data_IF_171292440665
#
_entry.id   IF_171292440665
#
_cell.length_a   1.000
_cell.length_b   1.000
_cell.length_c   1.000
_cell.angle_alpha   90.00
_cell.angle_beta   90.00
_cell.angle_gamma   90.00
#
_symmetry.space_group_name_H-M   'P 1'
#
loop_
_entity.id
_entity.type
_entity.pdbx_description
1 polymer ?
#
# COMPACT_ATOMS: atom_id res chain seq x y z
N UNK A 1 -29.32 5.86 -32.31
CA UNK A 1 -30.02 4.24 -31.98
C UNK A 1 -28.84 3.10 -30.96
N UNK A 2 -29.26 2.91 -29.59
CA UNK A 2 -28.22 1.86 -29.02
C UNK A 2 -28.56 1.15 -29.75
N UNK A 3 -27.25 0.42 -30.37
CA UNK A 3 -27.52 -1.04 -30.57
C UNK A 3 -27.79 -2.03 -29.51
N UNK A 4 -29.15 -3.14 -29.49
CA UNK A 4 -29.97 -3.50 -28.91
C UNK A 4 -28.64 -5.00 -28.27
N UNK A 5 -27.68 -5.46 -29.10
CA UNK A 5 -26.91 -6.18 -28.58
C UNK A 5 -25.46 -5.78 -27.56
N UNK A 6 -25.45 -4.34 -27.61
CA UNK A 6 -24.42 -4.12 -27.13
C UNK A 6 -24.38 -3.94 -25.29
N UNK A 7 -23.13 -5.13 -24.86
CA UNK A 7 -23.80 -4.75 -23.37
C UNK A 7 -23.03 -3.86 -22.75
N UNK A 8 -24.35 -3.52 -21.68
CA UNK A 8 -24.33 -2.15 -21.13
C UNK A 8 -24.10 -2.49 -19.62
N UNK A 9 -23.26 -1.35 -18.91
CA UNK A 9 -23.49 -1.89 -17.31
C UNK A 9 -24.37 -0.08 -16.87
N UNK A 10 -24.07 -0.47 -15.06
CA UNK A 10 -24.04 1.08 -14.42
C UNK A 10 -22.86 1.69 -14.33
N UNK A 11 -21.74 1.07 -13.96
CA UNK A 11 -20.38 1.41 -14.19
C UNK A 11 -19.47 0.44 -14.76
N UNK A 12 -18.37 0.95 -15.40
CA UNK A 12 -17.27 0.40 -15.65
C UNK A 12 -15.98 0.54 -14.65
N UNK A 13 -14.90 -0.27 -14.52
CA UNK A 13 -14.10 -0.03 -13.08
C UNK A 13 -12.64 -0.45 -14.05
N UNK A 14 -11.65 0.58 -14.22
CA UNK A 14 -10.41 0.36 -15.02
C UNK A 14 -9.56 -0.33 -14.16
N UNK A 15 -9.44 -1.02 -13.85
CA UNK A 15 -7.92 -2.18 -12.63
C UNK A 15 -8.75 -2.92 -11.52
N UNK A 16 -8.67 -3.68 -11.23
CA UNK A 16 -8.44 -5.13 -10.21
C UNK A 16 -7.74 -5.39 -9.33
N UNK A 17 -7.16 -4.23 -8.37
CA UNK A 17 -6.44 -3.79 -7.69
C UNK A 17 -7.18 -4.12 -6.04
N UNK A 18 -6.80 -3.90 -5.15
CA UNK A 18 -8.15 -4.30 -3.93
C UNK A 18 -8.37 -3.18 -4.19
N UNK A 19 -8.12 -1.74 -4.26
CA UNK A 19 -9.31 -0.69 -4.70
C UNK A 19 -10.36 -1.00 -5.58
N UNK A 20 -10.35 -1.27 -7.07
CA UNK A 20 -11.23 -1.37 -7.73
C UNK A 20 -11.64 -2.32 -7.13
N UNK A 21 -11.79 -3.98 -7.11
CA UNK A 21 -12.03 -5.11 -6.31
C UNK A 21 -13.51 -4.92 -5.16
N UNK A 22 -12.39 -3.80 -4.46
CA UNK A 22 -13.68 -3.48 -3.29
C UNK A 22 -14.73 -2.54 -3.74
N UNK A 23 -14.26 -1.49 -5.01
CA UNK A 23 -15.57 -0.93 -5.33
C UNK A 23 -16.21 -1.69 -6.47
N UNK A 24 -15.90 -2.84 -7.18
CA UNK A 24 -17.04 -3.67 -7.60
C UNK A 24 -17.50 -4.29 -6.75
N UNK A 25 -17.27 -5.02 -5.57
CA UNK A 25 -18.02 -5.00 -4.51
C UNK A 25 -18.68 -4.27 -3.81
N UNK A 26 -18.83 -2.78 -3.58
CA UNK A 26 -19.65 -2.51 -2.95
C UNK A 26 -20.36 -1.46 -3.85
N UNK A 27 -20.44 -1.32 -4.99
CA UNK A 27 -21.87 -1.23 -5.77
C UNK A 27 -22.45 -2.59 -6.70
N UNK A 28 -21.94 -3.74 -6.31
CA UNK A 28 -22.46 -5.11 -6.67
C UNK A 28 -23.64 -5.12 -5.36
N UNK A 29 -23.33 -5.07 -3.80
CA UNK A 29 -24.10 -4.94 -3.07
C UNK A 29 -25.30 -3.84 -3.12
N UNK A 30 -24.91 -2.74 -3.95
CA UNK A 30 -26.02 -1.61 -4.19
C UNK A 30 -26.75 -1.94 -5.32
N UNK A 31 -26.59 -3.31 -5.84
CA UNK A 31 -27.53 -3.98 -7.02
C UNK A 31 -27.02 -3.16 -8.22
N UNK A 32 -26.09 -2.36 -7.99
CA UNK A 32 -25.31 -1.81 -10.08
C UNK A 32 -24.58 -3.28 -10.59
N UNK A 33 -25.11 -2.65 -11.43
CA UNK A 33 -24.28 -3.93 -12.57
C UNK A 33 -23.17 -3.38 -13.21
N UNK A 34 -22.22 -3.92 -12.79
CA UNK A 34 -20.67 -3.41 -12.91
C UNK A 34 -19.42 -4.36 -13.84
N UNK A 35 -18.99 -3.82 -14.58
CA UNK A 35 -18.18 -4.57 -15.20
C UNK A 35 -16.85 -3.78 -14.59
N UNK A 36 -16.17 -4.77 -14.14
CA UNK A 36 -14.16 -4.53 -13.94
C UNK A 36 -13.16 -5.27 -14.80
N UNK A 37 -12.69 -4.13 -15.61
CA UNK A 37 -11.65 -4.85 -16.91
C UNK A 37 -10.01 -4.79 -16.15
N UNK A 38 -9.15 -5.67 -16.07
CA UNK A 38 -8.03 -5.39 -16.20
C UNK A 38 -7.01 -6.14 -17.20
N UNK A 39 -5.74 -5.56 -17.61
CA UNK A 39 -5.00 -5.95 -18.90
C UNK A 39 -4.04 -7.02 -17.81
N UNK A 40 -4.11 -7.07 -17.08
CA UNK A 40 -3.62 -8.16 -15.85
C UNK A 40 -4.30 -9.60 -15.56
N UNK A 41 -3.58 -10.50 -15.55
CA UNK A 41 -4.32 -12.28 -15.52
C UNK A 41 -5.34 -12.34 -14.61
N UNK A 42 -5.47 -11.31 -13.14
CA UNK A 42 -5.96 -11.92 -11.99
C UNK A 42 -6.26 -10.50 -11.11
N UNK A 43 -7.05 -10.62 -10.50
CA UNK A 43 -7.45 -9.67 -9.05
C UNK A 43 -6.06 -9.42 -7.96
N UNK A 44 -5.90 -8.01 -8.02
CA UNK A 44 -4.76 -7.79 -7.00
C UNK A 44 -3.16 -8.52 -8.04
N UNK A 45 -2.67 -8.52 -9.19
CA UNK A 45 -1.98 -9.02 -9.69
C UNK A 45 -0.68 -7.52 -10.07
N UNK A 46 -1.53 -6.41 -10.41
CA UNK A 46 -0.53 -4.78 -9.94
C UNK A 46 0.27 -4.99 -8.60
N UNK A 47 0.45 -3.23 -8.28
CA UNK A 47 1.15 -2.70 -7.30
C UNK A 47 0.08 -3.74 -5.19
N UNK A 48 -1.21 -4.14 -5.94
CA UNK A 48 -1.58 -5.02 -4.98
C UNK A 48 -0.76 -5.64 -4.86
N UNK A 49 -0.21 -7.26 -4.97
CA UNK A 49 0.23 -8.57 -4.79
C UNK A 49 1.72 -7.66 -4.33
N UNK A 50 2.40 -7.45 -4.68
CA UNK A 50 3.97 -6.25 -4.35
C UNK A 50 3.36 -5.07 -3.16
N UNK A 51 2.58 -5.45 -2.88
CA UNK A 51 2.57 -4.17 -1.16
C UNK A 51 2.81 -4.90 -0.07
N UNK A 52 3.31 -3.84 0.76
CA UNK A 52 3.68 -4.29 2.47
C UNK A 52 2.32 -5.12 3.20
N UNK A 53 1.12 -4.33 2.58
CA UNK A 53 -0.43 -4.76 2.93
C UNK A 53 -0.21 -4.18 4.37
N UNK A 54 0.35 -2.84 4.33
CA UNK A 54 0.21 -2.54 5.88
C UNK A 54 -0.93 -2.18 6.17
N UNK A 55 -1.84 -1.93 7.15
CA UNK A 55 -3.08 -1.10 7.81
C UNK A 55 -2.61 -0.43 8.81
N UNK A 56 -2.62 0.84 8.80
CA UNK A 56 -2.44 1.92 9.96
C UNK A 56 -2.75 2.89 9.71
N UNK A 57 -3.30 3.80 10.93
CA UNK A 57 -4.02 5.21 10.76
C UNK A 57 -3.36 6.35 11.02
N UNK A 58 -1.95 6.05 10.77
CA UNK A 58 -0.75 7.03 10.99
C UNK A 58 -0.90 8.76 9.61
N UNK A 59 -1.97 9.10 9.19
CA UNK A 59 -2.25 9.90 8.15
C UNK A 59 -2.25 11.54 8.73
N UNK A 60 -1.97 12.41 8.24
CA UNK A 60 -1.19 13.49 8.22
C UNK A 60 -3.00 14.92 8.03
N UNK A 61 -4.00 14.12 7.51
CA UNK A 61 -5.48 15.01 7.44
C UNK A 61 -6.41 14.02 8.37
N UNK A 62 -7.59 14.74 8.84
CA UNK A 62 -8.77 14.20 9.39
C UNK A 62 -9.31 13.00 9.15
N UNK A 63 -9.39 13.29 7.61
CA UNK A 63 -10.30 12.24 6.99
C UNK A 63 -9.74 10.99 6.42
N UNK A 64 -8.43 11.06 6.11
CA UNK A 64 -7.39 10.36 6.00
C UNK A 64 -7.28 9.25 7.22
N UNK A 65 -7.15 9.92 8.45
CA UNK A 65 -6.98 9.29 9.99
C UNK A 65 -8.42 8.24 10.03
N UNK A 66 -9.93 9.51 9.61
CA UNK A 66 -11.09 9.01 10.40
C UNK A 66 -11.67 7.89 9.19
N UNK A 67 -11.12 7.65 7.37
CA UNK A 67 -11.24 6.13 6.70
C UNK A 67 -10.21 5.58 7.02
N UNK A 68 -9.26 5.53 7.22
CA UNK A 68 -7.74 4.33 7.78
C UNK A 68 -8.72 3.50 9.14
N UNK A 69 -9.08 4.64 10.36
CA UNK A 69 -9.83 3.50 11.09
C UNK A 69 -10.93 3.25 11.04
N UNK A 70 -11.56 3.92 10.10
CA UNK A 70 -13.46 2.66 9.57
C UNK A 70 -12.84 1.52 9.24
N UNK A 71 -11.75 1.30 8.63
CA UNK A 71 -10.94 0.14 7.24
C UNK A 71 -10.75 -0.80 8.33
N UNK A 72 -10.13 -0.12 9.37
CA UNK A 72 -9.99 -1.61 10.78
C UNK A 72 -11.42 -2.53 11.25
N UNK A 73 -12.21 -2.35 11.12
CA UNK A 73 -13.17 -2.54 11.31
C UNK A 73 -13.99 -3.58 10.24
N UNK A 74 -13.31 -3.41 8.91
CA UNK A 74 -13.69 -4.48 7.52
C UNK A 74 -12.63 -5.82 7.51
N UNK A 75 -11.32 -5.23 8.23
CA UNK A 75 -10.34 -5.86 8.26
C UNK A 75 -10.21 -7.21 9.14
N UNK A 76 -10.82 -6.39 10.60
CA UNK A 76 -11.21 -7.64 11.58
C UNK A 76 -12.31 -8.64 11.25
N UNK A 77 -12.74 -8.33 10.85
CA UNK A 77 -14.57 -8.84 10.47
C UNK A 77 -14.59 -9.06 8.98
N UNK A 78 -13.58 -9.52 8.26
CA UNK A 78 -13.22 -9.74 6.76
C UNK A 78 -13.94 -10.74 6.33
N UNK A 79 -14.18 -11.80 6.85
CA UNK A 79 -14.89 -12.81 6.27
C UNK A 79 -16.71 -12.61 6.65
N UNK A 80 -16.93 -11.53 7.76
CA UNK A 80 -18.48 -11.61 7.67
C UNK A 80 -18.72 -10.56 6.76
N UNK A 81 -17.78 -9.47 6.28
CA UNK A 81 -17.56 -8.00 5.53
C UNK A 81 -18.17 -8.49 4.06
N UNK A 82 -17.44 -9.75 3.81
CA UNK A 82 -17.23 -9.91 2.82
C UNK A 82 -18.98 -10.91 2.03
N UNK A 83 -18.92 -11.39 3.36
CA UNK A 83 -20.99 -12.77 3.03
C UNK A 83 -20.30 -13.20 2.40
N UNK A 84 -19.33 -14.02 1.56
CA UNK A 84 -18.76 -14.70 0.12
C UNK A 84 -18.05 -15.78 0.81
N UNK A 85 -18.30 -17.03 0.20
CA UNK A 85 -17.04 -18.35 0.38
C UNK A 85 -16.11 -17.45 -0.60
N UNK A 86 -14.91 -18.25 -0.23
CA UNK A 86 -13.59 -18.34 -1.80
C UNK A 86 -12.65 -19.72 -1.39
N UNK A 87 -12.61 -19.81 -2.48
CA UNK A 87 -12.16 -21.43 -2.76
C UNK A 87 -10.96 -21.80 -2.29
N UNK A 88 -10.42 -20.22 -2.34
CA UNK A 88 -8.58 -20.24 -1.59
C UNK A 88 -8.74 -19.80 -0.32
N UNK A 89 -10.12 -20.21 0.14
CA UNK A 89 -9.99 -19.12 1.96
C UNK A 89 -9.87 -17.90 1.63
N UNK A 90 -9.63 -17.60 3.11
CA UNK A 90 -9.81 -15.66 3.07
C UNK A 90 -8.39 -15.01 3.65
N UNK A 91 -8.16 -14.16 2.98
CA UNK A 91 -6.70 -13.48 3.48
C UNK A 91 -7.00 -13.24 5.06
N UNK A 92 -5.82 -13.03 6.04
CA UNK A 92 -6.02 -12.79 7.17
C UNK A 92 -5.49 -11.53 7.64
N UNK A 93 -6.39 -10.80 8.51
CA UNK A 93 -5.76 -8.86 9.06
C UNK A 93 -4.76 -9.89 10.39
N UNK A 94 -3.22 -9.79 10.42
CA UNK A 94 -2.47 -10.11 11.01
C UNK A 94 -2.39 -8.97 11.84
N UNK A 95 -2.80 -8.47 13.26
CA UNK A 95 -3.39 -7.45 14.14
C UNK A 95 -2.00 -7.41 15.19
N UNK A 96 -0.97 -6.81 14.27
CA UNK A 96 0.27 -7.12 15.04
C UNK A 96 0.96 -5.22 15.65
N UNK A 97 0.17 -4.26 15.55
CA UNK A 97 0.53 -3.24 16.51
C UNK A 97 1.23 -2.41 15.11
N UNK A 98 1.38 -1.46 16.00
CA UNK A 98 2.22 -0.54 15.04
C UNK A 98 3.45 0.19 16.02
N UNK A 99 3.85 1.00 15.95
CA UNK A 99 4.99 1.61 16.33
C UNK A 99 5.68 2.97 15.59
N UNK A 100 5.48 4.42 16.10
CA UNK A 100 5.81 5.11 15.11
C UNK A 100 7.29 5.33 16.44
N UNK A 101 7.75 5.67 16.18
CA UNK A 101 9.50 6.10 16.87
C UNK A 101 9.35 7.65 16.69
N UNK A 102 9.32 8.08 17.93
CA UNK A 102 8.38 9.51 18.31
C UNK A 102 9.89 10.30 18.39
N UNK A 103 10.39 11.31 17.86
CA UNK A 103 11.37 12.68 18.17
C UNK A 103 11.01 14.02 18.16
N UNK A 104 11.52 14.70 18.68
CA UNK A 104 11.39 15.87 18.76
C UNK A 104 10.84 16.46 17.84
N UNK A 105 9.57 17.21 17.26
CA UNK A 105 9.28 18.04 15.98
C UNK A 105 8.68 16.71 15.28
N UNK A 106 8.70 15.25 15.78
CA UNK A 106 8.21 14.57 15.23
C UNK A 106 6.78 14.42 14.28
N UNK A 107 6.76 13.09 13.56
CA UNK A 107 5.27 13.44 12.26
C UNK A 107 4.01 13.10 13.61
N UNK A 108 4.69 12.23 15.32
CA UNK A 108 3.26 11.68 16.15
C UNK A 108 2.63 13.27 16.44
N UNK A 109 2.97 14.24 16.64
CA UNK A 109 2.82 15.76 16.98
C UNK A 109 1.84 15.75 15.46
N UNK A 110 1.67 15.69 15.13
CA UNK A 110 0.65 16.19 13.65
C UNK A 110 -0.65 14.78 13.95
N UNK A 111 -0.12 13.57 14.18
CA UNK A 111 -0.84 12.57 14.01
C UNK A 111 -1.92 12.49 15.48
N UNK A 112 -1.27 12.78 16.57
CA UNK A 112 -2.13 12.52 17.98
C UNK A 112 -2.94 13.64 18.35
N UNK A 113 -3.04 14.67 17.88
CA UNK A 113 -4.72 15.74 17.50
C UNK A 113 -5.49 15.13 17.35
N UNK A 114 -5.22 14.45 16.12
CA UNK A 114 -6.07 13.46 14.86
C UNK A 114 -6.64 12.50 15.12
N UNK A 115 -5.83 11.86 16.14
CA UNK A 115 -6.56 10.53 16.53
C UNK A 115 -7.37 10.84 17.96
N UNK A 116 -7.25 11.82 18.78
CA UNK A 116 -7.86 12.03 19.82
C UNK A 116 -9.45 12.61 19.15
N UNK A 117 -9.25 13.63 18.00
CA UNK A 117 -10.42 13.55 17.14
C UNK A 117 -11.41 12.76 16.40
N UNK A 118 -10.53 11.53 15.87
CA UNK A 118 -11.58 10.57 15.72
C UNK A 118 -11.84 9.31 16.91
N UNK A 119 -10.75 9.42 17.65
CA UNK A 119 -11.25 8.45 18.53
C UNK A 119 -10.47 7.19 18.32
N UNK A 120 -9.28 7.27 17.82
CA UNK A 120 -8.58 6.24 17.53
C UNK A 120 -7.63 5.80 18.48
N UNK A 121 -7.62 4.35 19.14
CA UNK A 121 -6.76 3.98 20.13
C UNK A 121 -5.42 4.00 20.34
N UNK A 122 -5.04 4.67 21.03
CA UNK A 122 -3.04 4.60 21.19
C UNK A 122 -2.61 4.13 22.63
N UNK A 123 -0.91 3.79 22.95
CA UNK A 123 -0.61 4.07 23.77
C UNK A 123 0.75 4.84 23.67
N UNK A 124 1.02 5.94 24.45
CA UNK A 124 2.43 6.53 24.34
C UNK A 124 3.44 5.88 25.41
N UNK A 125 4.52 4.99 24.60
CA UNK A 125 5.40 4.18 24.95
C UNK A 125 6.31 5.22 25.83
N UNK A 126 7.25 5.41 27.13
CA UNK A 126 8.03 6.44 27.32
C UNK A 126 9.48 5.10 26.32
N UNK A 127 11.00 5.63 26.29
CA UNK A 127 11.81 5.19 25.77
C UNK A 127 11.91 3.58 26.78
N UNK A 128 11.87 3.82 28.17
CA UNK A 128 11.93 2.76 29.31
C UNK A 128 11.03 1.31 28.80
N UNK A 129 9.24 1.43 28.30
CA UNK A 129 8.98 1.19 27.80
C UNK A 129 8.75 0.19 26.08
N UNK A 130 9.64 1.20 25.77
CA UNK A 130 10.13 0.87 24.72
C UNK A 130 10.90 0.03 24.54
N UNK A 131 12.13 -0.16 25.31
CA UNK A 131 12.92 -1.00 25.55
C UNK A 131 12.62 -2.70 26.27
N UNK A 132 11.66 -2.40 27.42
CA UNK A 132 11.19 -3.43 27.98
C UNK A 132 10.49 -4.47 26.64
N UNK A 133 9.11 -3.90 25.71
CA UNK A 133 8.38 -4.18 25.29
C UNK A 133 9.28 -5.30 23.79
N UNK A 134 10.15 -4.60 23.23
CA UNK A 134 11.11 -4.24 21.81
C UNK A 134 12.40 -4.25 21.92
N UNK A 135 13.05 -5.31 22.94
CA UNK A 135 14.45 -5.08 23.09
C UNK A 135 15.48 -5.16 21.87
N UNK A 136 14.62 -5.94 20.98
CA UNK A 136 15.82 -5.84 20.17
C UNK A 136 16.04 -4.87 18.75
N UNK A 137 15.50 -3.43 19.05
CA UNK A 137 15.32 -2.21 18.80
C UNK A 137 16.67 -1.09 19.17
N UNK A 138 17.79 -0.76 18.56
CA UNK A 138 18.56 0.27 18.98
C UNK A 138 17.69 1.53 19.39
N UNK A 139 18.04 2.19 20.49
CA UNK A 139 17.09 3.43 21.06
C UNK A 139 17.48 4.88 20.71
N UNK A 140 18.92 4.74 20.15
CA UNK A 140 19.65 6.46 20.07
C UNK A 140 18.73 7.14 18.85
N UNK A 141 19.49 8.35 18.41
CA UNK A 141 18.69 8.91 17.36
C UNK A 141 20.02 9.31 16.70
N UNK A 142 19.61 9.66 15.33
CA UNK A 142 20.71 9.44 14.28
C UNK A 142 21.08 10.81 13.24
N UNK A 143 19.97 11.77 13.63
CA UNK A 143 20.11 12.87 12.94
C UNK A 143 18.80 12.71 11.68
N UNK A 144 19.99 13.85 10.84
CA UNK A 144 18.63 13.93 9.56
C UNK A 144 18.96 12.58 8.16
N UNK A 145 18.08 11.93 7.96
CA UNK A 145 18.68 10.32 7.36
C UNK A 145 19.33 11.20 6.66
N UNK A 146 20.46 9.82 5.87
CA UNK A 146 21.25 10.03 5.16
C UNK A 146 21.87 8.72 4.63
N UNK A 147 22.55 8.87 3.64
CA UNK A 147 22.83 7.41 2.84
C UNK A 147 24.15 6.64 3.64
N UNK A 148 24.76 5.36 3.18
CA UNK A 148 25.68 4.96 4.33
C UNK A 148 27.17 4.84 3.06
N UNK A 149 27.45 6.02 1.91
CA UNK A 149 28.22 6.52 1.52
C UNK A 149 28.46 8.11 1.90
N UNK A 150 27.64 8.56 2.63
CA UNK A 150 27.93 9.76 3.37
C UNK A 150 28.93 9.78 5.17
N UNK A 151 29.61 9.74 5.62
CA UNK A 151 30.92 9.41 6.62
C UNK A 151 29.66 9.45 7.60
N UNK A 152 28.74 10.17 7.77
CA UNK A 152 27.55 10.81 9.27
C UNK A 152 26.75 9.30 9.31
N UNK A 153 26.89 8.83 8.33
CA UNK A 153 25.99 7.26 7.86
C UNK A 153 26.66 6.67 9.46
N UNK A 154 27.81 6.55 9.88
CA UNK A 154 28.07 5.55 10.44
C UNK A 154 28.88 5.79 11.84
N UNK A 155 28.73 7.68 12.41
CA UNK A 155 28.68 8.15 13.40
C UNK A 155 27.93 7.13 14.59
N UNK A 156 27.90 7.60 15.65
CA UNK A 156 27.32 7.11 16.74
C UNK A 156 26.13 7.76 17.13
N UNK A 157 24.94 7.25 18.05
CA UNK A 157 23.84 7.73 17.88
C UNK A 157 24.47 9.63 18.73
N UNK A 158 23.41 10.66 18.75
CA UNK A 158 23.85 11.61 18.83
C UNK A 158 23.09 11.98 20.09
N UNK A 159 21.21 10.96 20.41
CA UNK A 159 20.64 11.31 21.57
C UNK A 159 19.99 9.79 21.74
N UNK A 160 18.51 10.12 22.04
CA UNK A 160 17.84 9.15 22.35
C UNK A 160 16.64 9.18 22.12
N UNK A 161 15.70 7.76 21.78
CA UNK A 161 14.40 8.42 21.12
C UNK A 161 13.32 9.00 22.11
N UNK A 162 12.18 9.85 22.04
CA UNK A 162 11.64 9.91 23.31
C UNK A 162 10.93 9.23 23.60
N UNK A 163 10.56 8.28 22.65
CA UNK A 163 9.57 6.80 22.92
C UNK A 163 8.94 6.32 21.82
N UNK A 164 7.84 5.96 21.65
CA UNK A 164 6.93 5.44 20.40
C UNK A 164 5.40 5.55 20.73
N UNK A 165 4.94 5.98 19.52
CA UNK A 165 3.28 6.09 19.36
C UNK A 165 2.83 5.01 19.07
N UNK A 166 2.03 3.83 20.23
CA UNK A 166 1.57 2.50 20.07
C UNK A 166 0.35 2.71 19.28
N UNK A 167 0.04 1.95 17.90
CA UNK A 167 -1.86 1.74 17.85
C UNK A 167 -2.14 0.14 17.76
N UNK A 168 -2.68 -0.48 18.79
CA UNK A 168 -2.93 -1.51 18.67
C UNK A 168 -3.82 -2.26 18.11
N UNK A 169 -4.37 -1.43 17.07
CA UNK A 169 -5.26 -1.97 16.18
C UNK A 169 -4.65 -1.87 14.39
N UNK A 170 -3.52 -1.04 14.40
CA UNK A 170 -3.11 -1.35 13.33
C UNK A 170 -2.50 -3.25 13.06
N UNK A 171 -1.73 -3.30 11.71
CA UNK A 171 -1.43 -4.44 11.56
C UNK A 171 -1.06 -4.76 10.05
N UNK A 172 -1.03 -5.99 9.48
CA UNK A 172 -0.99 -6.04 7.83
C UNK A 172 -1.89 -7.17 7.34
N UNK A 173 -2.15 -7.33 6.16
CA UNK A 173 -2.83 -8.09 5.31
C UNK A 173 -1.83 -9.42 4.85
N UNK A 174 -2.17 -10.36 5.16
CA UNK A 174 -1.30 -12.00 4.96
C UNK A 174 -1.00 -12.14 4.02
N UNK A 175 -1.71 -12.04 3.03
CA UNK A 175 -1.94 -11.89 1.70
C UNK A 175 -2.73 -10.60 0.59
N UNK A 176 -1.74 -10.06 0.16
CA UNK A 176 -3.00 -8.45 -0.36
C UNK A 176 -3.54 -9.19 -2.04
N UNK A 177 -3.12 -10.23 -2.31
CA UNK A 177 -3.21 -10.79 -3.65
C UNK A 177 -4.54 -11.52 -3.56
N UNK A 178 -4.84 -12.28 -2.10
CA UNK A 178 -5.63 -12.69 -1.65
C UNK A 178 -6.61 -12.22 -1.47
N UNK A 179 -6.36 -11.03 -0.62
CA UNK A 179 -7.47 -10.36 -0.24
C UNK A 179 -8.67 -9.56 -1.48
N UNK A 180 -7.30 -9.22 -2.48
CA UNK A 180 -8.23 -8.42 -3.53
C UNK A 180 -9.28 -9.85 -4.58
N UNK A 181 -8.45 -10.88 -4.80
CA UNK A 181 -9.39 -12.11 -5.39
C UNK A 181 -10.59 -12.47 -4.12
N UNK A 182 -10.51 -12.05 -2.78
CA UNK A 182 -11.56 -12.36 -2.00
C UNK A 182 -12.63 -11.29 -2.35
N UNK A 183 -12.32 -10.14 -2.19
CA UNK A 183 -13.48 -9.37 -2.97
C UNK A 183 -14.01 -9.21 -4.39
N UNK A 184 -13.23 -9.90 -5.46
CA UNK A 184 -13.77 -10.22 -6.79
C UNK A 184 -14.34 -11.44 -6.50
N UNK A 185 -14.72 -12.22 -5.82
CA UNK A 185 -15.25 -13.36 -5.37
C UNK A 185 -16.51 -13.05 -4.84
N UNK A 186 -16.61 -12.06 -3.68
CA UNK A 186 -17.88 -11.50 -3.01
C UNK A 186 -18.34 -10.29 -4.09
N UNK A 187 -17.93 -9.87 -4.94
CA UNK A 187 -18.54 -8.86 -5.82
C UNK A 187 -18.94 -9.43 -6.95
N UNK A 188 -18.43 -11.06 -7.59
CA UNK A 188 -19.39 -12.00 -8.57
C UNK A 188 -20.44 -12.41 -8.12
N UNK A 189 -20.46 -12.94 -7.01
CA UNK A 189 -21.39 -13.55 -6.15
C UNK A 189 -22.70 -12.27 -6.16
N UNK A 190 -22.47 -11.49 -6.33
CA UNK A 190 -23.78 -10.16 -6.01
C UNK A 190 -23.61 -9.62 -7.25
N UNK A 191 -23.82 -10.34 -8.36
CA UNK A 191 -23.63 -9.83 -9.61
C UNK A 191 -22.40 -8.93 -10.45
N UNK A 192 -21.36 -8.81 -9.91
CA UNK A 192 -20.70 -8.10 -10.62
C UNK A 192 -19.50 -9.01 -11.66
N UNK A 193 -19.20 -8.52 -12.71
CA UNK A 193 -18.29 -9.09 -13.82
C UNK A 193 -17.20 -8.79 -13.75
N UNK A 194 -16.25 -9.26 -13.86
CA UNK A 194 -14.71 -9.13 -14.02
C UNK A 194 -13.93 -9.63 -15.51
N UNK A 195 -13.32 -8.78 -16.40
CA UNK A 195 -12.47 -9.26 -17.29
C UNK A 195 -11.24 -8.87 -17.17
N UNK A 196 -10.17 -10.34 -17.35
CA UNK A 196 -8.76 -9.97 -17.15
C UNK A 196 -7.93 -9.95 -18.52
N UNK A 197 -6.99 -10.17 -18.21
CA UNK A 197 -6.43 -10.31 -19.59
C UNK A 197 -6.72 -9.30 -20.74
N UNK A 198 -7.27 -7.89 -20.48
CA UNK A 198 -8.23 -7.11 -21.18
C UNK A 198 -7.77 -5.49 -20.33
N UNK A 199 -6.79 -5.51 -22.20
CA UNK A 199 -7.33 -4.03 -22.15
C UNK A 199 -8.06 -2.66 -22.75
N UNK A 200 -8.23 -1.84 -21.86
CA UNK A 200 -8.59 -0.10 -22.44
C UNK A 200 -7.62 0.40 -23.08
N UNK A 201 -8.28 0.80 -23.84
CA UNK A 201 -7.47 1.69 -25.38
C UNK A 201 -8.38 2.91 -25.88
N UNK A 202 -9.47 3.15 -25.14
CA UNK A 202 -9.91 4.48 -25.65
C UNK A 202 -11.34 5.06 -24.06
N UNK A 203 -11.55 5.99 -23.82
CA UNK A 203 -12.25 6.34 -22.59
C UNK A 203 -13.31 7.07 -23.77
N UNK A 204 -14.59 6.51 -24.35
CA UNK A 204 -15.40 6.85 -24.96
C UNK A 204 -16.35 8.26 -24.64
N UNK A 205 -16.18 9.32 -25.19
CA UNK A 205 -17.09 10.16 -24.92
C UNK A 205 -17.69 10.82 -25.88
N UNK A 206 -19.72 11.33 -25.40
CA UNK A 206 -20.34 12.16 -26.29
C UNK A 206 -20.70 13.19 -25.53
N UNK A 207 -21.39 14.82 -25.92
CA UNK A 207 -21.50 15.83 -25.33
C UNK A 207 -21.17 15.88 -24.00
N UNK A 208 -19.56 15.86 -23.67
CA UNK A 208 -18.68 15.97 -23.01
C UNK A 208 -19.34 15.05 -21.32
N UNK A 209 -19.66 13.73 -21.87
CA UNK A 209 -19.91 12.99 -21.00
C UNK A 209 -18.99 11.65 -21.39
N UNK A 210 -18.87 10.63 -20.18
CA UNK A 210 -18.34 9.45 -21.27
C UNK A 210 -19.84 8.49 -21.30
N UNK A 211 -19.48 7.54 -22.04
CA UNK A 211 -20.27 6.55 -22.48
C UNK A 211 -19.79 5.27 -22.49
N UNK A 212 -18.56 5.16 -22.03
CA UNK A 212 -18.11 3.34 -22.21
C UNK A 212 -16.50 3.82 -22.41
N UNK A 213 -15.99 2.47 -22.77
CA UNK A 213 -14.62 2.09 -23.02
C UNK A 213 -14.64 1.45 -24.28
N UNK A 214 -13.39 1.71 -24.70
CA UNK A 214 -12.93 0.75 -25.66
C UNK A 214 -11.62 -0.02 -25.66
N UNK A 215 -11.97 -1.29 -25.96
CA UNK A 215 -10.84 -2.71 -25.60
C UNK A 215 -9.80 -2.56 -26.41
N UNK A 216 -9.11 -3.43 -26.31
CA UNK A 216 -7.67 -3.50 -27.48
C UNK A 216 -8.08 -4.54 -28.59
N UNK A 217 -9.04 -4.87 -28.79
CA UNK A 217 -9.90 -6.21 -29.72
C UNK A 217 -11.23 -5.44 -30.20
N UNK A 218 -10.95 -4.08 -30.20
CA UNK A 218 -11.73 -3.38 -31.06
C UNK A 218 -13.39 -3.53 -30.06
N UNK A 219 -13.87 -4.04 -29.48
CA UNK A 219 -15.03 -4.28 -28.39
C UNK A 219 -15.57 -3.08 -28.07
N UNK A 220 -16.78 -2.19 -27.94
CA UNK A 220 -17.38 -1.15 -27.16
C UNK A 220 -18.22 -1.87 -25.80
N UNK A 221 -17.63 -0.71 -24.80
CA UNK A 221 -18.42 -1.87 -23.54
C UNK A 221 -19.18 -0.17 -23.29
N UNK A 222 -20.07 -0.34 -23.11
CA UNK A 222 -21.35 0.81 -22.92
C UNK A 222 -21.76 1.47 -21.08
N UNK A 223 -21.31 2.35 -20.58
CA UNK A 223 -21.38 2.66 -19.52
C UNK A 223 -21.68 4.16 -19.36
N UNK A 224 -22.52 4.88 -18.21
CA UNK A 224 -22.40 6.36 -18.30
C UNK A 224 -21.15 6.41 -17.06
N UNK A 225 -20.69 5.91 -16.29
CA UNK A 225 -20.14 6.03 -15.26
C UNK A 225 -18.66 5.03 -15.67
N UNK A 226 -17.33 5.43 -15.58
CA UNK A 226 -16.10 4.92 -15.54
C UNK A 226 -15.21 5.24 -14.54
N UNK A 227 -14.96 4.37 -13.66
CA UNK A 227 -13.73 4.51 -12.39
C UNK A 227 -12.59 4.38 -12.87
N UNK A 228 -12.12 5.04 -12.35
CA UNK A 228 -10.34 4.89 -12.62
C UNK A 228 -10.06 4.73 -11.57
N UNK A 229 -9.74 3.35 -11.45
CA UNK A 229 -8.50 2.46 -10.29
C UNK A 229 -7.27 1.90 -11.03
N UNK A 230 -6.99 2.61 -11.69
CA UNK A 230 -5.52 1.60 -12.48
C UNK A 230 -4.18 1.71 -11.79
N UNK A 231 -3.54 2.27 -10.56
CA UNK A 231 -2.80 2.31 -9.64
C UNK A 231 -1.60 3.32 -10.58
N UNK A 232 -0.68 2.90 -10.78
CA UNK A 232 0.55 3.42 -11.81
C UNK A 232 0.16 3.93 -13.18
N UNK A 233 -1.10 3.34 -13.74
CA UNK A 233 -1.51 3.49 -14.95
C UNK A 233 -2.80 4.20 -14.62
N UNK A 234 -2.95 5.03 -13.63
CA UNK A 234 -4.18 5.87 -13.87
C UNK A 234 -3.68 7.32 -14.65
N UNK A 235 -2.70 7.53 -13.99
CA UNK A 235 -2.46 9.04 -15.09
C UNK A 235 -2.53 8.68 -16.55
N UNK A 236 -2.27 7.32 -17.08
CA UNK A 236 -2.17 7.16 -18.41
C UNK A 236 -3.73 7.04 -19.02
N UNK A 237 -4.87 6.46 -18.12
CA UNK A 237 -6.60 6.70 -18.28
C UNK A 237 -6.93 7.76 -18.34
N UNK A 238 -6.59 8.91 -17.56
CA UNK A 238 -6.69 10.11 -17.33
C UNK A 238 -6.57 10.79 -18.40
N UNK A 239 -4.77 10.91 -19.07
CA UNK A 239 -4.79 11.13 -20.36
C UNK A 239 -6.01 10.96 -21.55
N UNK A 240 -6.02 9.50 -21.95
CA UNK A 240 -6.86 8.80 -22.30
C UNK A 240 -8.36 9.72 -22.48
N UNK A 241 -8.78 9.47 -21.32
CA UNK A 241 -9.69 10.53 -20.87
C UNK A 241 -10.49 12.26 -21.36
N UNK A 242 -8.76 12.34 -21.15
CA UNK A 242 -8.36 13.87 -21.91
C UNK A 242 -9.29 14.83 -20.86
N UNK A 243 -8.55 14.01 -19.63
CA UNK A 243 -9.01 15.05 -18.33
C UNK A 243 -7.64 15.47 -17.65
N UNK A 244 -6.55 14.77 -17.71
CA UNK A 244 -5.64 14.70 -16.86
C UNK A 244 -5.13 16.07 -16.93
N UNK A 245 -5.15 17.21 -17.98
CA UNK A 245 -4.85 18.83 -18.00
C UNK A 245 -5.44 19.26 -17.15
N UNK A 246 -6.53 18.89 -16.73
CA UNK A 246 -7.69 19.96 -15.82
C UNK A 246 -7.77 19.58 -14.56
N UNK A 247 -7.24 18.99 -14.40
CA UNK A 247 -7.27 17.82 -12.98
C UNK A 247 -6.13 19.05 -11.83
N UNK A 248 -6.43 18.79 -11.08
CA UNK A 248 -6.04 19.74 -10.24
C UNK A 248 -4.62 19.09 -8.69
N UNK A 249 -5.40 17.90 -9.03
CA UNK A 249 -4.65 16.91 -8.22
C UNK A 249 -4.06 15.29 -9.58
N UNK A 250 -2.76 15.92 -9.38
CA UNK A 250 -2.27 14.52 -10.33
C UNK A 250 -1.50 13.34 -10.02
N UNK A 251 -1.56 12.27 -10.86
CA UNK A 251 -0.66 11.22 -10.25
C UNK A 251 0.36 10.94 -11.43
N UNK A 252 1.65 10.53 -10.21
CA UNK A 252 2.77 9.86 -11.27
C UNK A 252 2.95 8.46 -10.88
N UNK A 253 3.82 7.83 -11.77
CA UNK A 253 3.96 6.43 -10.94
C UNK A 253 5.54 6.76 -10.77
N UNK A 254 5.51 6.22 -9.58
CA UNK A 254 7.05 6.34 -8.57
C UNK A 254 7.48 4.74 -8.50
N UNK A 255 9.02 4.44 -8.63
CA UNK A 255 9.19 2.97 -8.62
C UNK A 255 9.69 3.17 -7.16
N UNK A 256 9.64 1.52 -6.52
CA UNK A 256 10.21 1.49 -5.13
C UNK A 256 10.59 0.38 -5.32
N UNK A 257 10.97 0.33 -3.73
CA UNK A 257 11.72 -1.65 -3.88
C UNK A 257 11.46 -1.65 -1.86
N UNK A 258 10.98 -2.99 -2.03
CA UNK A 258 10.63 -3.46 -1.07
C UNK A 258 11.35 -4.65 -0.52
N UNK A 259 12.68 -4.48 0.78
CA UNK A 259 13.50 -5.78 0.73
C UNK A 259 13.18 -6.82 2.34
N UNK A 260 13.53 -7.90 1.80
CA UNK A 260 13.49 -8.73 3.02
C UNK A 260 14.45 -9.08 3.54
N UNK A 261 14.91 -9.45 4.78
CA UNK A 261 15.93 -10.23 5.53
C UNK A 261 15.68 -11.20 6.36
N UNK A 262 16.19 -11.94 6.69
CA UNK A 262 15.74 -12.81 7.94
C UNK A 262 16.02 -11.91 9.47
N UNK A 263 15.08 -12.51 10.09
CA UNK A 263 15.25 -12.28 11.49
C UNK A 263 16.42 -12.04 12.49
N UNK A 264 16.78 -11.13 13.17
CA UNK A 264 17.78 -11.79 14.02
C UNK A 264 18.05 -12.68 14.70
N UNK A 265 18.85 -13.46 15.28
CA UNK A 265 19.32 -14.88 15.69
C UNK A 265 18.68 -14.70 17.28
N UNK A 266 17.73 -15.46 17.61
CA UNK A 266 16.95 -16.13 18.26
C UNK A 266 15.90 -14.83 18.37
N UNK A 267 15.24 -14.27 17.29
CA UNK A 267 14.31 -13.52 17.63
C UNK A 267 13.31 -14.07 16.38
N UNK A 268 11.78 -14.16 17.31
CA UNK A 268 11.42 -14.64 16.14
C UNK A 268 10.11 -13.52 15.78
N UNK A 269 10.71 -12.62 14.86
CA UNK A 269 9.88 -11.24 14.40
C UNK A 269 8.49 -11.23 13.93
N UNK A 270 8.38 -12.95 13.30
CA UNK A 270 7.19 -13.00 12.51
C UNK A 270 6.15 -13.31 14.04
N UNK A 271 6.18 -13.27 14.91
CA UNK A 271 5.54 -13.61 16.22
C UNK A 271 5.37 -12.33 17.61
N UNK A 272 6.46 -11.88 17.49
CA UNK A 272 7.09 -11.13 18.13
C UNK A 272 6.98 -9.58 17.73
N UNK A 273 7.28 -9.42 16.26
CA UNK A 273 7.33 -8.27 15.96
C UNK A 273 6.23 -7.45 15.72
N UNK A 274 6.33 -6.21 14.84
CA UNK A 274 5.61 -5.50 14.37
C UNK A 274 5.57 -4.54 13.43
N UNK A 275 4.37 -3.69 12.90
CA UNK A 275 5.31 -3.06 11.77
C UNK A 275 5.38 -1.74 13.05
N UNK A 276 6.79 -1.01 12.22
CA UNK A 276 7.63 -0.15 13.27
C UNK A 276 7.78 0.83 11.68
N UNK A 277 7.33 2.36 12.17
CA UNK A 277 7.43 3.35 11.12
C UNK A 277 8.94 4.26 11.55
N UNK A 278 10.07 4.66 11.45
CA UNK A 278 11.38 5.36 11.87
C UNK A 278 11.58 6.69 10.63
N UNK A 279 11.32 7.53 10.92
CA UNK A 279 11.74 9.17 10.34
C UNK A 279 13.13 9.68 10.70
N UNK A 280 13.84 8.52 11.66
CA UNK A 280 14.75 8.68 12.00
C UNK A 280 15.91 8.39 11.10
N UNK A 281 15.82 6.97 10.97
CA UNK A 281 16.41 6.33 9.57
C UNK A 281 15.26 5.76 8.42
N UNK A 282 14.61 6.86 8.24
CA UNK A 282 13.63 7.07 7.28
C UNK A 282 13.15 5.44 6.05
N UNK A 283 13.00 4.57 7.45
CA UNK A 283 12.46 3.11 7.20
C UNK A 283 11.25 2.81 8.10
N UNK A 284 10.65 1.64 7.37
CA UNK A 284 9.72 0.98 8.13
C UNK A 284 10.12 -0.53 7.90
N UNK A 285 9.54 -1.14 9.01
CA UNK A 285 9.62 -2.57 9.02
C UNK A 285 8.12 -3.23 9.21
N UNK A 286 8.02 -4.52 8.55
CA UNK A 286 6.82 -5.39 9.49
C UNK A 286 7.54 -7.01 9.46
N UNK A 287 6.58 -7.76 10.18
CA UNK A 287 7.01 -8.90 10.47
C UNK A 287 6.53 -9.44 8.59
N UNK A 288 7.20 -10.81 8.38
CA UNK A 288 6.58 -11.65 7.38
C UNK A 288 6.86 -13.33 7.68
N UNK A 289 6.80 -13.81 6.81
CA UNK A 289 6.47 -15.51 7.07
C UNK A 289 7.89 -15.79 6.89
N UNK A 290 7.57 -17.09 7.67
CA UNK A 290 9.25 -17.81 7.34
C UNK A 290 10.36 -16.84 7.89
N UNK A 291 9.75 -16.03 9.48
CA UNK A 291 10.37 -15.47 10.22
C UNK A 291 11.63 -14.28 10.11
N UNK A 292 11.01 -13.39 8.41
CA UNK A 292 11.36 -12.51 8.14
C UNK A 292 11.12 -11.14 8.35
N UNK A 293 11.40 -10.56 8.33
CA UNK A 293 11.32 -8.63 8.08
C UNK A 293 11.27 -8.09 6.48
N UNK A 294 10.32 -7.70 6.32
CA UNK A 294 10.26 -6.58 5.37
C UNK A 294 10.59 -5.71 5.56
N UNK A 295 11.13 -4.71 4.60
CA UNK A 295 11.73 -3.42 4.65
C UNK A 295 11.47 -2.25 3.61
N UNK A 296 11.02 -1.30 3.79
CA UNK A 296 10.68 -0.50 2.88
C UNK A 296 11.18 0.89 3.37
N UNK A 297 11.31 2.18 2.53
CA UNK A 297 11.83 3.42 2.70
C UNK A 297 10.60 4.27 3.10
N UNK A 298 10.98 5.16 3.56
CA UNK A 298 10.11 6.36 3.82
C UNK A 298 10.16 7.36 3.08
N UNK A 299 11.44 7.33 1.70
CA UNK A 299 11.69 8.45 1.03
C UNK A 299 12.37 9.27 1.68
N UNK A 300 13.21 9.80 2.27
CA UNK A 300 13.95 10.49 2.73
C UNK A 300 14.42 11.55 1.53
N UNK A 301 15.15 12.66 1.50
CA UNK A 301 15.24 13.80 0.35
C UNK A 301 16.97 13.32 -0.11
N UNK A 302 17.53 12.22 0.82
CA UNK A 302 18.62 12.08 0.68
C UNK A 302 18.76 10.69 -0.66
N UNK A 303 17.57 9.88 -0.76
CA UNK A 303 17.51 9.12 -1.92
C UNK A 303 16.82 9.55 -2.98
N UNK A 304 17.54 8.90 -4.11
CA UNK A 304 16.91 9.27 -5.33
C UNK A 304 15.33 9.09 -5.56
N UNK A 305 14.53 9.69 -5.94
CA UNK A 305 13.22 9.55 -6.60
C UNK A 305 12.85 8.74 -7.91
N UNK A 306 12.83 8.12 -8.48
CA UNK A 306 12.93 7.38 -9.98
C UNK A 306 11.90 7.43 -10.20
N UNK A 307 11.43 8.55 -10.94
CA UNK A 307 9.86 8.62 -11.53
C UNK A 307 9.47 7.77 -13.09
N UNK A 308 8.56 7.36 -13.33
CA UNK A 308 8.28 6.28 -14.25
C UNK A 308 7.71 6.80 -15.06
N UNK A 309 7.84 7.11 -16.46
CA UNK A 309 6.83 7.68 -17.26
C UNK A 309 6.20 7.05 -18.11
N UNK A 310 6.50 5.30 -18.66
CA UNK A 310 5.61 4.33 -18.53
C UNK A 310 5.38 2.90 -17.77
N UNK A 311 4.51 3.28 -17.33
CA UNK A 311 4.36 2.08 -16.32
C UNK A 311 4.78 0.64 -16.49
N UNK A 312 4.52 0.19 -18.10
CA UNK A 312 5.03 -1.15 -18.24
C UNK A 312 6.21 -1.26 -18.90
N UNK A 313 7.12 -0.39 -18.67
CA UNK A 313 8.57 -0.12 -18.95
C UNK A 313 9.59 0.75 -17.96
N UNK A 314 9.75 -0.39 -17.32
CA UNK A 314 10.64 0.42 -15.92
C UNK A 314 11.26 -0.67 -15.51
N UNK A 315 12.65 -0.51 -15.08
CA UNK A 315 13.86 -1.26 -14.44
C UNK A 315 13.04 -2.24 -12.99
N UNK A 316 12.91 -3.34 -13.13
CA UNK A 316 11.99 -4.32 -12.10
C UNK A 316 13.04 -4.85 -11.02
N UNK A 317 14.28 -4.71 -11.60
CA UNK A 317 15.44 -5.39 -10.56
C UNK A 317 15.37 -4.90 -9.26
N UNK A 318 15.64 -5.52 -8.31
CA UNK A 318 16.52 -5.11 -6.91
C UNK A 318 17.89 -4.58 -7.45
N UNK A 319 18.08 -2.84 -7.02
CA UNK A 319 19.20 -2.17 -6.93
C UNK A 319 19.94 -2.99 -5.84
N UNK A 320 21.75 -2.20 -6.11
CA UNK A 320 22.19 -2.40 -4.70
C UNK A 320 22.62 -1.21 -3.74
N UNK A 321 21.91 -0.16 -4.18
CA UNK A 321 22.10 0.90 -3.44
C UNK A 321 20.32 1.46 -3.02
N UNK A 322 19.19 1.11 -3.39
CA UNK A 322 18.27 0.42 -2.79
C UNK A 322 18.40 -0.28 -1.26
N UNK A 323 18.89 -1.15 -1.51
CA UNK A 323 19.21 -2.66 -0.55
C UNK A 323 20.39 -2.23 0.36
N UNK A 324 21.39 -1.62 -0.03
CA UNK A 324 22.27 -1.30 1.12
C UNK A 324 22.01 -0.27 1.70
N UNK A 325 21.35 1.05 1.31
CA UNK A 325 20.15 2.20 2.29
C UNK A 325 19.34 1.54 2.73
N UNK A 326 18.61 0.63 2.33
CA UNK A 326 17.49 0.28 3.77
C UNK A 326 17.75 -0.72 4.47
N UNK A 327 19.02 -2.00 4.22
CA UNK A 327 19.14 -2.83 4.93
C UNK A 327 20.07 -2.19 6.04
N UNK A 328 21.05 -1.29 6.20
CA UNK A 328 21.83 -0.57 6.38
C UNK A 328 21.39 -0.19 7.49
N UNK A 329 20.53 0.71 7.42
CA UNK A 329 19.67 1.58 8.23
C UNK A 329 18.75 0.86 9.25
N UNK A 330 18.40 -0.27 8.26
CA UNK A 330 17.52 -1.16 9.31
C UNK A 330 18.72 -1.78 10.64
N UNK A 331 19.37 -2.40 10.41
CA UNK A 331 21.11 -2.80 10.99
C UNK A 331 21.72 -1.97 11.95
N UNK A 332 20.88 -0.53 11.45
CA UNK A 332 21.41 0.51 12.56
C UNK A 332 20.14 1.21 13.76
N UNK A 333 19.31 0.20 13.67
CA UNK A 333 18.21 -0.07 14.48
C UNK A 333 17.67 -0.93 14.93
N UNK A 334 17.99 -2.30 14.25
CA UNK A 334 18.35 -3.74 14.75
C UNK A 334 20.03 -4.48 14.83
N UNK A 335 20.74 -4.26 16.02
CA UNK A 335 22.21 -4.49 15.90
C UNK A 335 22.65 -5.84 15.84
N UNK A 336 21.78 -6.91 16.09
CA UNK A 336 21.65 -8.08 15.72
C UNK A 336 21.37 -9.00 14.63
N UNK A 337 21.00 -7.72 13.56
CA UNK A 337 20.43 -8.28 12.22
C UNK A 337 21.76 -9.06 11.75
N UNK A 338 21.35 -9.81 11.11
CA UNK A 338 22.49 -10.40 10.00
C UNK A 338 22.44 -10.28 8.84
N UNK A 339 23.02 -9.48 8.13
CA UNK A 339 23.10 -8.85 6.57
C UNK A 339 23.35 -9.86 5.97
N UNK A 340 22.02 -10.60 5.23
CA UNK A 340 22.30 -11.64 4.01
C UNK A 340 23.31 -10.74 3.01
N UNK A 341 24.32 -11.99 2.15
CA UNK A 341 24.93 -11.78 1.25
C UNK A 341 23.87 -11.48 -0.18
N UNK A 342 22.70 -12.48 -0.30
CA UNK A 342 21.69 -12.00 -1.46
C UNK A 342 21.00 -11.22 -0.75
N UNK A 343 20.49 -10.34 -2.20
CA UNK A 343 19.91 -9.23 -2.22
C UNK A 343 18.59 -10.39 -2.58
N UNK A 344 17.33 -9.77 -1.25
CA UNK A 344 15.71 -10.52 -1.72
C UNK A 344 14.96 -9.06 -1.44
N UNK A 345 14.19 -8.81 -3.04
CA UNK A 345 13.07 -8.01 -2.80
C UNK A 345 11.89 -7.90 -3.88
N UNK A 346 11.08 -6.94 -4.10
CA UNK A 346 10.48 -7.01 -4.92
C UNK A 346 10.70 -5.23 -5.02
N UNK A 347 10.24 -5.09 -6.56
CA UNK A 347 10.64 -3.68 -7.55
C UNK A 347 9.14 -3.70 -7.80
N UNK A 348 8.08 -2.51 -7.49
CA UNK A 348 7.51 -2.35 -7.81
C UNK A 348 7.05 -0.25 -7.93
N UNK A 349 5.49 -0.09 -8.77
CA UNK A 349 5.15 1.29 -8.55
C UNK A 349 4.56 1.50 -7.83
N UNK A 350 4.17 2.70 -6.99
CA UNK A 350 3.26 3.44 -6.21
C UNK A 350 2.85 4.37 -7.20
N UNK A 351 1.72 4.96 -7.60
CA UNK A 351 0.76 5.57 -7.86
C UNK A 351 0.78 6.91 -7.18
N UNK A 352 1.58 8.05 -7.08
CA UNK A 352 1.88 9.22 -6.17
C UNK A 352 1.17 10.28 -6.97
N UNK A 353 0.55 11.46 -5.61
CA UNK A 353 -0.19 12.31 -5.58
C UNK A 353 0.51 13.58 -5.86
N UNK A 354 0.87 14.49 -6.02
CA UNK A 354 1.20 16.09 -6.13
C UNK A 354 0.47 16.75 -5.61
#
# INVERSE_FOLDING_TARGET
MSDPDRASYDAIIIGAGVIGSAIAFELAKKGWRTLNVDKLPAAGYGSTSNSCAIVRAHYSTFDGVAMAYEGFSYWKDWSNYLDSEDERGHALYMQSGTVLFMLEGGHHEKVLPLFDQVGVPYEILSNEELRERYPFYEHGTHGEPCRPEDDRFWDEPEGELIGALYTPDSGYVSDPQLASHNLQRAAEAKGGEFRFNTEVTDIRRADGRVTGITLADGTEVDAPVVVNVAGPHSFVINKMAGVYDSMNIKTRALRHEVHHVPSPAGIDFEKDGLHSSDSDLAIYVRPESGNNILIGSEDPTCDPQVWVDDPDDYDNVVSDEQWNAQVLRLARRMPELGIPNEKKGIVDLYDVSD
#
